data_IF_418989783835
#
_entry.id   IF_418989783835
#
_cell.length_a   1.000
_cell.length_b   1.000
_cell.length_c   1.000
_cell.angle_alpha   90.00
_cell.angle_beta   90.00
_cell.angle_gamma   90.00
#
_symmetry.space_group_name_H-M   'P 1'
#
loop_
_entity.id
_entity.type
_entity.pdbx_description
1 polymer ?
#
# COMPACT_ATOMS: atom_id res chain seq x y z
N UNK A 1 23.44 12.52 -6.46
CA UNK A 1 23.08 11.48 -5.27
C UNK A 1 21.20 11.05 -5.80
N UNK A 2 21.01 10.00 -6.57
CA UNK A 2 20.05 9.49 -6.50
C UNK A 2 18.80 8.81 -5.39
N UNK A 3 18.13 9.82 -4.64
CA UNK A 3 17.42 9.03 -3.72
C UNK A 3 16.22 7.75 -4.53
N UNK A 4 16.36 6.88 -4.36
CA UNK A 4 15.31 6.23 -4.37
C UNK A 4 15.28 5.15 -2.97
N UNK A 5 13.90 5.99 -2.53
CA UNK A 5 13.68 5.82 -1.59
C UNK A 5 12.44 4.58 -1.63
N UNK A 6 13.03 3.12 -0.59
CA UNK A 6 12.54 2.14 -0.99
C UNK A 6 11.63 1.90 0.17
N UNK A 7 10.71 2.89 0.89
CA UNK A 7 9.88 2.92 2.04
C UNK A 7 8.06 2.71 1.41
N UNK A 8 7.74 1.94 1.47
CA UNK A 8 6.24 1.72 0.91
C UNK A 8 4.89 0.92 1.68
N UNK A 9 6.04 1.11 3.10
CA UNK A 9 4.66 0.98 4.51
C UNK A 9 4.92 2.11 5.52
N UNK A 10 4.25 2.79 5.60
CA UNK A 10 4.28 3.79 6.94
C UNK A 10 3.54 3.80 7.45
N UNK A 11 3.58 3.71 9.20
CA UNK A 11 2.50 3.61 10.35
C UNK A 11 2.32 5.08 11.24
N UNK A 12 1.61 5.64 11.49
CA UNK A 12 1.36 6.30 12.77
C UNK A 12 0.40 5.87 14.02
N UNK A 13 1.08 6.00 14.95
CA UNK A 13 0.10 5.94 16.56
C UNK A 13 -0.19 6.73 16.84
N UNK A 14 -1.54 7.15 17.91
CA UNK A 14 -2.41 8.18 18.53
C UNK A 14 -1.73 8.03 19.78
N UNK A 15 -0.76 9.28 20.11
CA UNK A 15 -0.15 9.78 21.35
C UNK A 15 -1.23 9.22 22.23
N UNK A 16 -2.47 9.60 22.25
CA UNK A 16 -3.06 9.46 23.49
C UNK A 16 -3.50 8.22 23.59
N UNK A 17 -4.05 7.53 22.46
CA UNK A 17 -4.77 5.82 22.24
C UNK A 17 -3.63 4.97 21.51
N UNK A 18 -2.58 4.38 22.11
CA UNK A 18 -1.49 3.20 22.05
C UNK A 18 -1.99 2.38 21.19
N UNK A 19 -3.31 1.89 21.29
CA UNK A 19 -4.04 1.13 21.35
C UNK A 19 -4.47 1.29 19.81
N UNK A 20 -4.43 2.29 19.17
CA UNK A 20 -4.83 2.84 17.83
C UNK A 20 -3.68 3.00 17.09
N UNK A 21 -3.39 2.01 15.42
CA UNK A 21 -2.77 3.18 14.82
C UNK A 21 -3.36 3.14 13.48
N UNK A 22 -3.00 3.43 12.53
CA UNK A 22 -2.99 3.87 11.14
C UNK A 22 -1.41 3.30 9.79
N UNK A 23 -1.70 2.44 9.09
CA UNK A 23 -0.77 2.06 8.49
C UNK A 23 -1.47 2.87 6.97
N UNK A 24 -0.43 3.00 6.31
CA UNK A 24 -0.52 3.26 4.70
C UNK A 24 0.48 2.69 3.88
N UNK A 25 0.10 2.13 2.96
CA UNK A 25 0.86 0.89 2.27
C UNK A 25 1.06 1.64 0.81
N UNK A 26 1.84 1.74 -0.16
CA UNK A 26 2.20 2.15 -1.25
C UNK A 26 1.65 1.20 -1.89
N UNK A 27 1.21 0.79 -2.97
CA UNK A 27 0.63 -0.10 -3.68
C UNK A 27 2.12 -0.70 -5.10
N UNK A 28 2.78 -2.02 -4.61
CA UNK A 28 3.95 -2.08 -4.81
C UNK A 28 3.73 -1.89 -6.83
N UNK A 29 5.24 -1.76 -7.18
CA UNK A 29 5.69 -1.44 -8.51
C UNK A 29 5.19 -3.30 -9.08
N UNK A 30 4.42 -2.92 -10.76
CA UNK A 30 4.42 -4.59 -10.99
C UNK A 30 2.92 -4.74 -10.77
N UNK A 31 1.94 -4.44 -10.13
CA UNK A 31 1.07 -4.69 -9.91
C UNK A 31 0.12 -3.50 -10.17
N UNK A 32 -1.22 -3.85 -10.51
CA UNK A 32 -2.65 -2.83 -10.96
C UNK A 32 -2.64 -1.99 -9.63
N UNK A 33 -2.45 -1.85 -8.42
CA UNK A 33 -2.37 -1.28 -7.14
C UNK A 33 -0.98 0.08 -7.40
N UNK A 34 0.03 -0.36 -8.44
CA UNK A 34 1.13 0.26 -8.22
C UNK A 34 0.76 2.20 -7.69
N UNK A 35 1.90 2.68 -7.05
CA UNK A 35 1.64 4.28 -6.68
C UNK A 35 0.30 5.03 -6.03
N UNK A 36 -0.36 4.00 -5.54
CA UNK A 36 -1.83 3.77 -5.15
C UNK A 36 -1.61 4.15 -3.62
N UNK A 37 -2.43 4.22 -2.89
CA UNK A 37 -2.11 4.60 -1.19
C UNK A 37 -3.53 3.69 -0.88
N UNK A 38 -3.33 3.00 0.02
CA UNK A 38 -3.97 1.59 1.06
C UNK A 38 -3.86 2.10 2.33
N UNK A 39 -5.01 2.55 3.21
CA UNK A 39 -4.82 3.12 4.06
C UNK A 39 -5.90 2.65 4.83
N UNK A 40 -5.00 1.61 6.37
CA UNK A 40 -5.83 0.73 7.13
C UNK A 40 -5.82 1.59 8.58
N UNK A 41 -6.66 1.78 9.26
CA UNK A 41 -6.35 1.74 11.13
C UNK A 41 -6.57 0.07 11.49
N UNK A 42 -6.05 0.08 12.42
CA UNK A 42 -5.52 -1.00 13.22
C UNK A 42 -6.13 -0.73 15.11
N UNK A 43 -6.77 -1.69 15.40
CA UNK A 43 -6.86 -1.30 16.80
C UNK A 43 -6.58 -2.55 17.44
N UNK A 44 -5.47 -2.57 18.60
CA UNK A 44 -4.83 -3.24 18.99
C UNK A 44 -6.11 -3.90 20.51
N UNK A 45 -7.00 -4.38 20.59
CA UNK A 45 -7.72 -5.15 21.79
C UNK A 45 -7.46 -5.44 23.41
N UNK A 46 -7.60 -5.33 24.32
CA UNK A 46 -7.61 -5.54 25.36
C UNK A 46 -6.42 -6.57 25.58
N UNK A 47 -6.76 -7.73 25.00
CA UNK A 47 -6.37 -9.21 25.12
C UNK A 47 -5.94 -9.20 24.18
N UNK A 48 -4.70 -8.30 23.07
CA UNK A 48 -3.82 -8.80 22.53
C UNK A 48 -2.48 -8.65 23.37
N UNK A 49 -1.76 -9.50 23.17
CA UNK A 49 -1.08 -10.25 22.03
C UNK A 49 -1.99 -11.67 21.98
N UNK A 50 -2.79 -11.83 22.51
CA UNK A 50 -3.41 -13.12 22.73
C UNK A 50 -4.50 -13.39 22.00
N UNK A 51 -4.82 -12.36 20.88
CA UNK A 51 -5.33 -12.46 19.88
C UNK A 51 -4.90 -11.56 19.10
N UNK A 52 -5.38 -11.55 17.95
CA UNK A 52 -5.05 -11.03 16.44
C UNK A 52 -5.40 -9.11 16.93
N UNK A 53 -4.36 -8.29 15.82
CA UNK A 53 -5.05 -6.59 15.65
C UNK A 53 -6.59 -6.87 14.51
N UNK A 54 -7.35 -5.47 14.82
CA UNK A 54 -8.37 -5.81 14.03
C UNK A 54 -7.67 -4.61 12.92
N UNK A 55 -8.00 -4.90 11.87
CA UNK A 55 -7.96 -3.93 11.02
C UNK A 55 -9.00 -3.86 10.41
N UNK A 56 -9.29 -2.45 9.76
CA UNK A 56 -10.37 -1.75 8.85
C UNK A 56 -9.59 -0.89 7.31
N UNK A 57 -9.99 -1.38 6.84
CA UNK A 57 -9.37 -0.67 5.50
C UNK A 57 -10.55 0.14 4.69
N UNK A 58 -9.86 1.23 4.57
CA UNK A 58 -10.31 2.63 3.84
C UNK A 58 -10.66 2.18 2.53
N UNK A 59 -12.35 1.24 2.14
CA UNK A 59 -11.95 1.06 0.29
C UNK A 59 -12.86 2.26 0.03
N UNK A 60 -13.36 2.97 0.14
CA UNK A 60 -14.39 4.46 -0.82
C UNK A 60 -15.17 3.56 -1.11
N UNK A 61 -15.78 2.38 -0.20
CA UNK A 61 -16.84 1.93 -1.04
C UNK A 61 -16.39 0.89 -2.53
N UNK A 62 -14.95 0.40 -2.97
CA UNK A 62 -14.74 -0.38 -4.26
C UNK A 62 -14.10 -1.54 -3.34
N UNK A 63 -14.57 -2.77 -4.03
CA UNK A 63 -13.89 -3.71 -3.93
C UNK A 63 -12.50 -4.03 -5.18
N UNK A 64 -11.68 -3.63 -4.31
CA UNK A 64 -10.22 -3.73 -5.34
C UNK A 64 -9.93 -5.19 -5.21
N UNK A 65 -9.74 -5.96 -4.13
CA UNK A 65 -9.34 -7.73 -3.85
C UNK A 65 -10.12 -8.00 -3.50
N UNK A 66 -10.34 -9.48 -3.75
CA UNK A 66 -11.06 -10.49 -3.54
C UNK A 66 -10.87 -10.56 -1.72
N UNK A 67 -9.62 -10.08 -0.82
CA UNK A 67 -9.28 -10.19 0.57
C UNK A 67 -9.55 -8.97 0.26
N UNK A 68 -9.77 -7.59 0.32
CA UNK A 68 -10.49 -6.45 0.43
C UNK A 68 -12.04 -5.94 0.42
N UNK A 69 -12.54 -5.61 1.62
CA UNK A 69 -13.79 -6.00 0.84
C UNK A 69 -14.69 -4.00 0.94
N UNK A 70 -15.30 -4.09 -0.26
CA UNK A 70 -16.18 -2.42 0.07
C UNK A 70 -16.70 -1.96 1.59
N UNK A 71 -16.66 -2.90 2.52
CA UNK A 71 -16.99 -2.49 3.81
C UNK A 71 -16.07 -1.85 4.55
N UNK A 72 -14.54 -2.57 4.10
CA UNK A 72 -13.47 -2.24 4.96
C UNK A 72 -12.88 -3.18 5.53
N UNK A 73 -13.52 -4.60 5.50
CA UNK A 73 -13.24 -5.39 5.99
C UNK A 73 -12.13 -6.23 5.68
N UNK A 74 -10.76 -6.58 5.92
CA UNK A 74 -9.63 -7.37 5.78
C UNK A 74 -9.52 -9.06 5.56
N UNK A 75 -9.56 -9.85 4.90
CA UNK A 75 -9.36 -11.07 4.81
C UNK A 75 -7.71 -11.70 5.03
N UNK A 76 -7.40 -11.90 6.31
CA UNK A 76 -5.70 -12.57 6.06
C UNK A 76 -6.18 -14.04 7.46
N UNK A 77 -5.46 -14.71 7.08
CA UNK A 77 -5.33 -15.78 8.21
C UNK A 77 -4.63 -15.36 9.38
N UNK A 78 -3.31 -14.41 9.29
CA UNK A 78 -2.95 -13.82 10.55
C UNK A 78 -3.82 -12.89 11.44
N UNK A 79 -5.00 -12.60 11.03
CA UNK A 79 -6.24 -11.70 11.17
C UNK A 79 -7.44 -12.63 11.80
N UNK A 80 -7.48 -14.27 11.68
CA UNK A 80 -8.15 -15.18 11.68
C UNK A 80 -9.49 -14.56 10.83
N UNK A 81 -9.04 -13.63 10.09
CA UNK A 81 -10.44 -13.08 8.90
C UNK A 81 -10.55 -14.15 7.83
N UNK A 82 -9.32 -15.07 7.53
CA UNK A 82 -9.51 -16.17 6.60
C UNK A 82 -9.10 -17.52 6.79
N UNK A 83 -9.21 -18.57 5.90
CA UNK A 83 -8.64 -20.03 6.24
C UNK A 83 -7.03 -20.15 6.29
N UNK A 84 -6.46 -20.59 6.61
CA UNK A 84 -5.16 -21.01 6.97
C UNK A 84 -4.67 -22.02 7.13
N UNK A 85 -3.26 -22.71 7.42
CA UNK A 85 -2.47 -23.94 8.55
C UNK A 85 -2.45 -23.18 9.44
N UNK A 86 -2.52 -24.25 10.43
CA UNK A 86 -2.04 -23.18 12.09
C UNK A 86 -1.13 -22.66 12.22
N UNK A 87 -0.15 -22.82 11.22
CA UNK A 87 1.28 -22.45 11.31
C UNK A 87 1.17 -21.01 10.58
N UNK A 88 0.00 -20.76 9.88
CA UNK A 88 -0.28 -18.99 9.34
C UNK A 88 -1.56 -18.10 9.91
N UNK A 89 -2.36 -18.93 10.76
CA UNK A 89 -3.30 -18.17 12.10
C UNK A 89 -1.94 -17.10 12.77
N UNK A 90 -2.82 -16.60 13.75
CA UNK A 90 -2.22 -15.88 14.77
C UNK A 90 -1.80 -16.55 15.81
N UNK A 91 -0.23 -16.30 15.80
CA UNK A 91 0.00 -17.02 17.35
C UNK A 91 1.01 -16.16 18.02
N UNK A 92 -0.13 -16.50 19.39
CA UNK A 92 0.25 -15.41 20.79
C UNK A 92 2.20 -15.37 20.63
N UNK A 93 2.18 -14.22 21.48
CA UNK A 93 3.82 -13.99 21.39
C UNK A 93 4.75 -13.68 20.22
N UNK A 94 4.04 -14.73 18.93
CA UNK A 94 4.76 -14.85 17.81
C UNK A 94 4.81 -13.78 16.71
N UNK A 95 3.43 -13.70 16.37
CA UNK A 95 3.12 -12.73 15.34
C UNK A 95 2.93 -11.49 15.37
N UNK A 96 3.50 -10.70 15.20
CA UNK A 96 3.26 -9.29 14.91
C UNK A 96 2.42 -8.24 13.99
N UNK A 97 2.19 -7.28 14.72
CA UNK A 97 1.79 -6.12 13.56
C UNK A 97 2.41 -5.97 12.10
N UNK A 98 3.80 -5.53 11.98
CA UNK A 98 4.58 -6.18 10.97
C UNK A 98 4.28 -7.10 9.46
N UNK A 99 4.40 -8.31 10.68
CA UNK A 99 4.18 -9.59 9.89
C UNK A 99 2.53 -9.38 8.68
N UNK A 100 1.91 -8.80 9.79
CA UNK A 100 0.20 -8.44 9.18
C UNK A 100 0.37 -7.39 7.66
N UNK A 101 1.11 -5.94 8.16
CA UNK A 101 1.42 -5.19 7.02
C UNK A 101 2.39 -5.89 5.51
N UNK A 102 3.23 -6.66 6.10
CA UNK A 102 3.93 -7.05 5.03
C UNK A 102 3.16 -8.66 4.01
N UNK A 103 2.22 -9.09 4.57
CA UNK A 103 1.44 -10.19 4.34
C UNK A 103 0.31 -9.20 3.68
N UNK A 104 -0.31 -8.12 4.15
CA UNK A 104 -1.34 -7.13 3.18
C UNK A 104 -0.16 -6.89 1.75
N UNK A 105 0.60 -6.15 1.86
CA UNK A 105 1.84 -5.69 0.66
C UNK A 105 2.00 -6.52 -0.85
N UNK A 106 2.46 -7.90 0.65
CA UNK A 106 3.10 -9.12 -0.31
C UNK A 106 2.11 -10.19 -0.78
N UNK A 107 0.86 -10.57 0.00
CA UNK A 107 0.04 -11.61 -0.50
C UNK A 107 -1.57 -10.62 -1.32
N UNK A 108 -1.50 -9.82 -0.61
CA UNK A 108 -3.38 -9.21 -1.03
C UNK A 108 -2.67 -7.93 -2.38
N UNK A 109 -1.81 -7.00 -1.83
CA UNK A 109 -1.42 -6.34 -3.42
C UNK A 109 -0.66 -6.63 -4.24
N UNK A 110 -0.47 -8.11 -4.91
CA UNK A 110 0.27 -8.38 -5.39
C UNK A 110 -0.09 -8.09 -7.18
N UNK A 111 0.67 -9.03 -7.89
CA UNK A 111 0.34 -8.72 -9.92
C UNK A 111 -0.60 -9.65 -10.18
N UNK A 112 -0.95 -10.27 -9.51
CA UNK A 112 -2.17 -11.63 -9.82
C UNK A 112 -3.76 -11.82 -9.03
N UNK A 113 -3.98 -10.39 -8.71
CA UNK A 113 -5.11 -10.21 -7.26
C UNK A 113 -6.77 -11.63 -7.51
N UNK A 114 -6.79 -11.80 -9.08
CA UNK A 114 -7.63 -12.44 -9.27
C UNK A 114 -7.62 -14.10 -8.76
N UNK A 115 -5.97 -14.23 -8.35
CA UNK A 115 -6.38 -15.73 -7.90
C UNK A 115 -5.80 -15.74 -6.39
N UNK A 116 -6.34 -14.61 -5.76
CA UNK A 116 -6.47 -14.39 -4.08
C UNK A 116 -8.02 -14.96 -3.81
N UNK A 117 -8.99 -15.30 -4.68
CA UNK A 117 -9.90 -15.95 -4.92
C UNK A 117 -10.18 -17.43 -4.14
N UNK A 118 -10.65 -17.74 -3.36
CA UNK A 118 -10.35 -19.29 -2.64
C UNK A 118 -10.86 -20.26 -4.26
N UNK A 119 -9.85 -21.08 -4.32
CA UNK A 119 -10.19 -22.12 -5.13
C UNK A 119 -9.76 -21.72 -6.91
N UNK A 120 -9.38 -20.26 -7.19
CA UNK A 120 -9.38 -19.74 -8.23
C UNK A 120 -8.11 -20.21 -9.32
N UNK A 121 -7.14 -20.57 -8.13
CA UNK A 121 -5.33 -21.20 -8.32
C UNK A 121 -6.06 -22.42 -9.04
N UNK A 122 -6.67 -23.39 -8.55
CA UNK A 122 -6.88 -24.77 -9.06
C UNK A 122 -8.05 -24.72 -10.34
N UNK A 123 -8.95 -24.11 -10.42
CA UNK A 123 -9.79 -23.69 -11.27
C UNK A 123 -9.74 -23.48 -12.64
N UNK A 124 -8.48 -22.09 -12.36
CA UNK A 124 -8.61 -21.59 -13.74
C UNK A 124 -6.85 -21.87 -14.16
N UNK A 125 -6.49 -22.45 -14.37
CA UNK A 125 -5.21 -23.11 -15.11
C UNK A 125 -4.60 -23.12 -16.08
N UNK A 126 -3.64 -22.82 -16.64
CA UNK A 126 -3.14 -22.39 -18.32
C UNK A 126 -3.57 -21.29 -19.03
N UNK A 127 -3.89 -20.88 -19.63
CA UNK A 127 -4.01 -19.52 -20.95
C UNK A 127 -5.59 -18.92 -20.11
N UNK A 128 -6.34 -19.68 -19.84
CA UNK A 128 -7.73 -19.02 -19.52
C UNK A 128 -7.74 -18.19 -18.11
N UNK A 129 -6.79 -19.29 -17.09
CA UNK A 129 -6.88 -18.11 -15.78
C UNK A 129 -5.78 -17.03 -16.26
N UNK A 130 -4.53 -17.40 -17.09
CA UNK A 130 -4.10 -15.90 -17.36
C UNK A 130 -4.72 -14.61 -18.13
N UNK A 131 -5.32 -15.39 -18.82
CA UNK A 131 -6.38 -14.20 -19.53
C UNK A 131 -6.98 -13.70 -18.63
N UNK A 132 -8.16 -14.55 -17.61
CA UNK A 132 -8.72 -13.94 -16.71
C UNK A 132 -7.92 -12.87 -15.93
N UNK A 133 -7.37 -13.45 -15.54
CA UNK A 133 -6.17 -12.24 -14.30
C UNK A 133 -5.82 -10.94 -15.19
N UNK A 134 -5.54 -11.05 -16.66
CA UNK A 134 -5.06 -9.91 -17.04
C UNK A 134 -6.18 -8.93 -17.17
N UNK A 135 -7.69 -9.50 -17.31
CA UNK A 135 -9.01 -9.03 -17.55
C UNK A 135 -9.09 -8.07 -15.98
N UNK A 136 -8.81 -8.86 -14.28
CA UNK A 136 -8.96 -8.60 -13.30
C UNK A 136 -8.28 -7.59 -13.43
N UNK A 137 -6.84 -7.17 -13.89
CA UNK A 137 -5.76 -6.69 -13.52
C UNK A 137 -6.52 -5.42 -14.06
N UNK A 138 -7.01 -5.07 -15.23
CA UNK A 138 -7.58 -3.76 -15.84
C UNK A 138 -8.31 -3.64 -15.02
N UNK A 139 -9.58 -4.04 -14.57
CA UNK A 139 -10.92 -3.37 -13.82
C UNK A 139 -10.37 -3.13 -12.47
N UNK A 140 -9.21 -3.68 -11.62
CA UNK A 140 -8.78 -3.41 -10.54
C UNK A 140 -7.78 -2.16 -10.60
N UNK A 141 -6.89 -1.82 -12.25
CA UNK A 141 -6.46 -0.55 -11.92
C UNK A 141 -7.23 0.65 -12.05
N UNK A 142 -8.58 0.09 -12.74
CA UNK A 142 -9.28 1.23 -12.80
C UNK A 142 -9.51 1.67 -11.26
N UNK A 143 -9.92 0.72 -10.72
CA UNK A 143 -10.38 0.98 -8.86
C UNK A 143 -9.65 1.74 -8.31
N UNK A 144 -8.52 1.57 -8.72
CA UNK A 144 -6.91 1.85 -8.35
C UNK A 144 -6.88 3.50 -8.76
N UNK A 145 -6.96 3.69 -9.76
CA UNK A 145 -7.15 5.43 -10.25
C UNK A 145 -8.42 6.23 -9.52
N UNK A 146 -9.43 5.26 -9.32
CA UNK A 146 -10.48 5.94 -8.78
C UNK A 146 -10.38 6.62 -7.42
N UNK A 147 -9.63 5.32 -6.89
CA UNK A 147 -8.84 5.62 -5.70
C UNK A 147 -7.88 6.77 -4.80
N UNK A 148 -7.29 6.86 -6.04
CA UNK A 148 -6.59 7.96 -6.07
C UNK A 148 -6.96 9.23 -6.30
N UNK A 149 -7.78 9.68 -6.85
CA UNK A 149 -9.00 10.78 -6.99
C UNK A 149 -9.64 10.73 -5.38
N UNK A 150 -10.30 9.66 -5.15
CA UNK A 150 -10.92 9.52 -3.67
C UNK A 150 -9.84 10.03 -2.63
N UNK A 151 -8.85 9.62 -2.73
CA UNK A 151 -7.82 9.97 -1.73
C UNK A 151 -7.40 11.15 -1.61
N UNK A 152 -7.05 11.56 -3.05
CA UNK A 152 -6.97 13.23 -3.34
C UNK A 152 -7.71 14.53 -2.86
N UNK A 153 -8.83 14.17 -2.93
CA UNK A 153 -10.42 14.78 -2.57
C UNK A 153 -10.57 14.54 -0.99
N UNK A 154 -10.84 14.06 -0.21
CA UNK A 154 -10.91 13.38 0.87
C UNK A 154 -9.67 12.61 1.99
N UNK A 155 -8.62 13.07 2.13
CA UNK A 155 -7.36 12.65 3.03
C UNK A 155 -8.30 12.21 3.96
N UNK A 156 -7.78 11.51 4.33
CA UNK A 156 -8.68 10.92 6.13
C UNK A 156 -7.71 11.56 7.02
N UNK A 157 -8.39 12.17 7.51
CA UNK A 157 -7.85 13.29 8.24
C UNK A 157 -7.65 13.11 10.00
N UNK A 158 -6.91 13.33 11.04
CA UNK A 158 -5.87 13.09 11.82
C UNK A 158 -4.98 11.90 11.91
N UNK A 159 -3.78 12.15 12.16
CA UNK A 159 -2.97 11.55 12.93
C UNK A 159 -1.57 12.84 13.53
N UNK A 160 -1.55 12.52 14.68
CA UNK A 160 -0.30 13.45 14.53
C UNK A 160 0.99 12.36 14.62
N UNK A 161 2.07 13.25 13.96
CA UNK A 161 3.17 11.71 13.62
C UNK A 161 3.86 11.19 12.67
N UNK A 162 4.41 11.15 11.52
CA UNK A 162 5.01 10.12 10.97
C UNK A 162 5.42 9.39 11.15
N UNK A 163 6.10 7.48 11.08
CA UNK A 163 7.24 6.74 11.30
C UNK A 163 6.82 5.88 10.07
N UNK A 164 8.18 5.80 9.42
CA UNK A 164 8.46 4.48 8.21
C UNK A 164 9.15 3.30 9.22
N UNK A 165 7.80 2.08 8.67
CA UNK A 165 8.44 0.86 9.33
C UNK A 165 9.93 0.14 9.23
N UNK A 166 10.38 0.76 8.12
CA UNK A 166 12.44 0.59 7.84
C UNK A 166 13.26 1.59 8.79
N UNK A 167 12.64 2.40 9.77
CA UNK A 167 13.56 2.77 10.63
C UNK A 167 12.54 2.44 12.51
N UNK A 168 12.08 1.61 12.43
CA UNK A 168 11.50 0.54 13.68
C UNK A 168 12.87 -0.66 13.79
N UNK A 169 13.74 -0.53 14.59
CA UNK A 169 14.78 -2.07 14.81
C UNK A 169 14.12 -2.93 15.15
N UNK A 170 14.06 -4.45 14.42
CA UNK A 170 13.71 -5.59 14.50
C UNK A 170 13.12 -6.13 15.76
N UNK A 171 13.11 -5.06 16.47
CA UNK A 171 12.95 -6.02 18.07
C UNK A 171 11.70 -5.70 19.12
N UNK A 172 11.19 -4.30 18.51
CA UNK A 172 9.93 -4.41 18.76
C UNK A 172 8.83 -5.39 19.27
N UNK A 173 9.13 -6.13 20.19
CA UNK A 173 8.15 -7.32 21.21
C UNK A 173 7.62 -6.41 22.01
N UNK A 174 6.19 -5.82 21.68
CA UNK A 174 5.98 -4.76 22.05
C UNK A 174 5.31 -5.82 23.49
N UNK A 175 6.26 -5.47 24.90
CA UNK A 175 5.83 -5.42 26.34
C UNK A 175 5.86 -3.60 27.07
N UNK A 176 4.97 -3.49 27.02
CA UNK A 176 5.10 -2.12 27.36
C UNK A 176 4.63 -1.93 29.17
N UNK A 177 5.41 -1.63 29.55
CA UNK A 177 4.90 -1.36 31.19
C UNK A 177 4.91 0.10 31.71
N UNK A 178 3.97 1.09 32.04
CA UNK A 178 3.61 1.84 32.43
C UNK A 178 4.97 3.25 33.06
N UNK A 179 5.24 3.64 32.79
CA UNK A 179 4.79 5.33 32.95
C UNK A 179 5.31 6.16 32.56
N UNK A 180 5.28 7.29 32.23
CA UNK A 180 5.96 9.01 31.97
C UNK A 180 7.40 8.77 31.82
N UNK A 181 7.38 9.24 30.28
CA UNK A 181 8.52 10.03 29.88
C UNK A 181 9.82 8.62 29.30
N UNK A 182 9.84 8.39 28.30
CA UNK A 182 10.81 7.43 27.17
C UNK A 182 12.46 6.91 28.38
N UNK A 183 12.14 5.84 28.21
CA UNK A 183 13.40 5.27 28.17
C UNK A 183 13.34 4.09 27.84
N UNK A 184 13.88 3.77 26.66
CA UNK A 184 13.99 2.28 26.27
C UNK A 184 15.46 1.92 26.23
N UNK A 185 15.77 0.79 27.33
CA UNK A 185 17.09 -0.25 27.82
C UNK A 185 17.34 -0.88 26.55
N UNK A 186 18.24 -0.82 25.70
CA UNK A 186 18.80 -1.88 25.11
C UNK A 186 19.43 -2.68 25.70
N UNK A 187 18.67 -3.92 25.88
CA UNK A 187 19.75 -5.12 26.24
C UNK A 187 19.92 -6.03 24.79
N UNK A 188 21.30 -6.39 25.08
CA UNK A 188 21.96 -7.41 24.02
C UNK A 188 21.45 -8.56 24.31
N UNK A 189 21.82 -9.61 23.79
CA UNK A 189 21.18 -11.02 23.88
C UNK A 189 22.12 -11.03 25.36
N UNK A 190 23.07 -10.91 25.44
CA UNK A 190 23.68 -10.87 27.13
C UNK A 190 23.25 -10.34 28.32
N UNK A 191 22.25 -9.34 28.21
CA UNK A 191 21.97 -8.82 29.09
C UNK A 191 22.55 -7.22 29.94
N UNK A 192 23.81 -6.92 28.92
CA UNK A 192 24.54 -5.62 29.39
C UNK A 192 23.80 -4.05 28.69
N UNK A 193 24.01 -3.22 29.73
CA UNK A 193 23.58 -1.86 29.18
C UNK A 193 24.38 -0.87 28.33
N UNK A 194 24.27 -0.75 27.11
CA UNK A 194 25.15 -0.20 26.25
C UNK A 194 25.36 1.40 26.64
N UNK A 195 26.62 1.98 26.93
CA UNK A 195 27.03 3.57 27.16
C UNK A 195 26.02 4.27 26.08
N UNK A 196 25.45 5.47 26.83
CA UNK A 196 24.98 6.82 25.78
C UNK A 196 25.31 7.27 24.60
N UNK A 197 26.56 7.09 24.61
CA UNK A 197 27.75 7.89 23.51
C UNK A 197 27.46 7.48 22.06
N UNK A 198 26.80 5.83 21.87
CA UNK A 198 26.88 5.25 20.71
C UNK A 198 26.11 4.99 19.89
N UNK A 199 24.98 5.94 20.01
CA UNK A 199 23.15 5.72 19.28
C UNK A 199 23.31 7.36 18.88
N UNK A 200 23.80 7.26 17.39
CA UNK A 200 23.65 8.39 16.89
C UNK A 200 22.12 8.01 15.88
N UNK A 201 21.48 8.65 16.34
CA UNK A 201 19.73 8.84 15.77
C UNK A 201 20.26 10.05 14.96
N UNK A 202 20.36 9.53 13.64
CA UNK A 202 19.97 10.89 12.63
C UNK A 202 18.01 11.28 12.21
N UNK A 203 18.09 12.31 13.13
CA UNK A 203 17.06 12.76 13.03
C UNK A 203 16.72 13.13 11.52
N UNK A 204 16.12 12.12 10.84
CA UNK A 204 15.69 12.69 9.11
C UNK A 204 15.68 14.29 8.95
N UNK A 205 16.62 15.08 8.55
CA UNK A 205 16.32 16.73 8.82
C UNK A 205 15.52 16.43 7.37
N UNK A 206 14.06 16.82 7.47
CA UNK A 206 13.23 17.37 7.07
C UNK A 206 11.80 16.99 6.90
N UNK A 207 11.47 15.72 7.55
CA UNK A 207 10.03 15.29 7.50
C UNK A 207 8.71 15.83 8.25
N UNK A 208 8.97 16.97 8.10
CA UNK A 208 7.79 18.14 8.50
C UNK A 208 6.15 17.86 8.33
N UNK A 209 5.98 16.39 8.20
CA UNK A 209 4.80 15.93 7.87
C UNK A 209 3.70 15.91 9.23
N UNK A 210 3.43 17.20 9.85
CA UNK A 210 2.43 16.84 10.99
C UNK A 210 1.11 15.99 10.32
N UNK A 211 0.36 15.99 9.32
CA UNK A 211 -0.69 15.60 8.78
C UNK A 211 -0.44 14.22 7.60
N UNK A 212 -1.55 13.86 8.07
CA UNK A 212 -1.40 11.91 7.17
C UNK A 212 -2.05 12.98 5.48
N UNK A 213 -2.78 14.06 5.48
CA UNK A 213 -3.08 15.10 4.49
C UNK A 213 -1.91 15.33 3.72
N UNK A 214 -0.91 15.82 4.49
CA UNK A 214 0.60 16.23 3.97
C UNK A 214 0.83 15.05 2.87
N UNK A 215 1.53 14.46 3.87
CA UNK A 215 1.67 12.91 3.26
C UNK A 215 1.31 12.09 2.18
N UNK A 216 -0.17 12.14 1.78
CA UNK A 216 -1.17 12.04 0.77
C UNK A 216 -0.90 12.79 -0.35
N UNK A 217 -0.90 14.74 -0.32
CA UNK A 217 -0.64 15.42 -0.94
C UNK A 217 1.04 15.43 -1.93
N UNK A 218 1.99 15.33 -0.86
CA UNK A 218 3.46 15.25 -1.12
C UNK A 218 3.59 13.91 -2.19
N UNK A 219 2.62 12.39 -1.66
CA UNK A 219 3.18 11.41 -2.58
C UNK A 219 2.60 11.60 -3.80
N UNK A 220 1.23 12.32 -3.94
CA UNK A 220 0.81 12.41 -5.53
C UNK A 220 1.42 13.28 -6.55
N UNK A 221 2.04 14.65 -5.41
CA UNK A 221 2.76 15.55 -5.85
C UNK A 221 3.87 14.92 -6.77
N UNK A 222 4.93 14.20 -5.96
CA UNK A 222 5.60 13.34 -6.22
C UNK A 222 5.30 12.52 -7.27
N UNK A 223 4.15 11.70 -7.37
CA UNK A 223 4.11 10.19 -8.28
C UNK A 223 3.34 10.61 -9.40
N UNK A 224 2.65 12.02 -9.75
CA UNK A 224 1.75 12.23 -10.61
C UNK A 224 2.28 11.82 -11.91
N UNK A 225 3.54 12.18 -12.52
CA UNK A 225 4.37 11.65 -13.81
C UNK A 225 4.09 10.15 -13.95
N UNK A 226 4.89 9.66 -12.83
CA UNK A 226 4.59 8.30 -13.65
C UNK A 226 3.64 7.42 -13.63
N UNK A 227 2.71 7.80 -12.59
CA UNK A 227 0.90 7.37 -12.73
C UNK A 227 0.62 7.62 -14.32
N UNK A 228 0.91 8.84 -14.65
CA UNK A 228 0.19 9.18 -15.67
C UNK A 228 0.89 8.76 -17.06
N UNK A 229 2.05 8.54 -16.83
CA UNK A 229 2.76 7.78 -17.91
C UNK A 229 2.51 6.21 -17.91
N UNK A 230 2.28 5.25 -16.74
CA UNK A 230 1.84 4.04 -16.69
C UNK A 230 0.31 4.17 -17.80
N UNK A 231 -0.90 5.41 -17.03
CA UNK A 231 -1.77 5.24 -17.89
C UNK A 231 -2.12 5.24 -19.19
N UNK A 232 -0.63 6.02 -19.69
CA UNK A 232 -0.63 6.50 -21.07
C UNK A 232 -0.15 5.29 -22.09
N UNK A 233 0.49 4.48 -21.42
CA UNK A 233 1.25 2.88 -21.93
C UNK A 233 0.28 2.06 -21.85
N UNK A 234 -0.53 1.83 -20.72
CA UNK A 234 -1.53 1.13 -20.74
C UNK A 234 -2.92 1.61 -21.56
N UNK A 235 -3.07 2.58 -21.49
CA UNK A 235 -3.86 3.09 -22.69
C UNK A 235 -3.51 2.98 -24.18
N UNK A 236 -2.25 2.64 -24.86
CA UNK A 236 -1.84 2.39 -25.80
C UNK A 236 -1.41 1.06 -26.28
N UNK A 237 -1.72 -0.01 -25.28
CA UNK A 237 -2.11 -1.11 -25.30
C UNK A 237 -0.94 -1.97 -24.17
N UNK A 238 0.17 -1.34 -23.69
CA UNK A 238 1.01 -2.38 -22.56
C UNK A 238 -0.09 -2.69 -21.52
N UNK A 239 0.41 -3.89 -21.17
CA UNK A 239 -0.52 -4.91 -20.07
C UNK A 239 -0.23 -4.04 -18.76
N UNK A 240 -1.42 -4.39 -18.27
CA UNK A 240 -1.08 -3.72 -16.51
C UNK A 240 -0.01 -4.51 -15.73
N UNK A 241 0.45 -3.85 -14.84
CA UNK A 241 1.48 -4.01 -14.19
C UNK A 241 3.04 -4.11 -14.92
N UNK A 242 3.05 -3.98 -16.29
CA UNK A 242 4.42 -4.06 -17.09
C UNK A 242 5.23 -3.17 -16.63
N UNK A 243 6.29 -3.03 -16.82
CA UNK A 243 7.46 -1.73 -16.11
C UNK A 243 8.00 -1.02 -17.29
N UNK A 244 7.21 -0.08 -17.55
CA UNK A 244 7.81 0.95 -18.31
C UNK A 244 8.46 1.74 -18.48
N UNK A 245 9.48 1.30 -19.18
CA UNK A 245 11.17 2.13 -19.49
C UNK A 245 10.57 3.06 -20.44
N UNK A 246 11.09 4.42 -20.09
CA UNK A 246 11.10 5.27 -21.41
C UNK A 246 12.68 5.21 -22.56
N UNK A 247 12.01 4.46 -23.44
CA UNK A 247 12.73 3.85 -24.34
C UNK A 247 12.98 2.15 -24.97
N UNK A 248 11.65 2.21 -26.09
CA UNK A 248 11.48 0.92 -26.53
C UNK A 248 10.91 0.01 -26.23
N UNK A 249 9.41 -0.35 -26.59
CA UNK A 249 9.05 -2.21 -26.73
C UNK A 249 9.13 -2.31 -27.69
N UNK A 250 9.66 -3.77 -28.05
CA UNK A 250 9.51 -4.43 -29.21
C UNK A 250 8.87 -5.74 -28.59
N UNK A 251 7.39 -5.02 -29.32
CA UNK A 251 6.13 -6.08 -29.00
C UNK A 251 6.56 -7.01 -29.23
N UNK A 252 6.55 -8.01 -28.72
CA UNK A 252 6.31 -9.50 -28.90
C UNK A 252 4.65 -9.82 -29.43
N UNK A 253 4.62 -10.24 -30.76
CA UNK A 253 3.22 -10.10 -31.27
C UNK A 253 2.42 -11.42 -30.76
N UNK A 254 2.92 -11.78 -29.93
CA UNK A 254 1.83 -13.24 -28.98
C UNK A 254 1.45 -12.58 -27.86
N UNK A 255 1.39 -11.34 -26.91
CA UNK A 255 0.92 -10.67 -25.98
C UNK A 255 -0.31 -10.51 -26.46
N UNK A 256 -1.38 -10.32 -25.86
CA UNK A 256 -2.55 -10.00 -25.42
C UNK A 256 -2.35 -7.88 -25.40
N UNK A 257 -2.80 -7.54 -25.84
CA UNK A 257 -2.90 -6.09 -26.31
C UNK A 257 -4.11 -5.88 -25.13
N UNK A 258 -4.34 -5.22 -24.17
CA UNK A 258 -5.51 -4.50 -23.27
C UNK A 258 -6.59 -3.87 -24.23
N UNK A 259 -7.90 -4.54 -23.05
CA UNK A 259 -9.28 -4.07 -24.13
C UNK A 259 -9.49 -2.94 -24.57
N UNK A 260 -10.28 -2.67 -25.03
CA UNK A 260 -10.79 -1.59 -25.83
C UNK A 260 -11.59 -0.67 -24.55
N UNK A 261 -12.53 -1.53 -24.21
CA UNK A 261 -13.18 -0.58 -23.09
C UNK A 261 -12.47 -0.40 -21.68
N UNK A 262 -11.37 -0.92 -21.32
CA UNK A 262 -10.14 -0.72 -20.94
C UNK A 262 -9.75 0.91 -21.31
N UNK A 263 -9.11 0.64 -22.70
CA UNK A 263 -8.47 2.02 -23.23
C UNK A 263 -8.97 3.18 -23.10
N UNK A 264 -10.58 3.16 -23.16
CA UNK A 264 -11.32 3.96 -23.28
C UNK A 264 -11.72 4.52 -21.75
N UNK A 265 -11.87 3.61 -20.35
CA UNK A 265 -11.87 3.94 -19.49
C UNK A 265 -10.62 4.60 -19.12
N UNK A 266 -9.50 4.37 -19.03
CA UNK A 266 -8.49 5.26 -18.90
C UNK A 266 -7.98 6.26 -19.41
N UNK A 267 -8.50 6.15 -20.77
CA UNK A 267 -8.52 7.85 -21.04
C UNK A 267 -9.50 8.75 -20.68
N UNK A 268 -11.06 8.46 -20.25
CA UNK A 268 -11.49 9.01 -19.03
C UNK A 268 -11.26 9.46 -17.65
N UNK A 269 -10.41 8.61 -17.35
CA UNK A 269 -9.92 8.29 -16.05
C UNK A 269 -8.49 9.56 -16.03
N UNK A 270 -7.83 9.61 -17.35
CA UNK A 270 -6.58 10.37 -17.19
C UNK A 270 -7.21 12.05 -17.00
N UNK A 271 -8.08 12.38 -17.74
CA UNK A 271 -8.63 13.82 -17.86
C UNK A 271 -8.81 14.08 -16.22
N UNK A 272 -9.40 13.42 -15.57
CA UNK A 272 -9.63 13.45 -14.20
C UNK A 272 -8.75 13.69 -13.26
N UNK A 273 -7.51 12.19 -13.31
CA UNK A 273 -5.94 12.75 -12.72
C UNK A 273 -5.16 13.79 -12.93
N UNK A 274 -5.06 14.26 -14.25
CA UNK A 274 -4.45 15.52 -14.64
C UNK A 274 -5.57 16.60 -14.18
N UNK A 275 -6.33 16.88 -13.99
CA UNK A 275 -7.23 17.87 -13.05
C UNK A 275 -7.26 17.71 -11.79
N UNK A 276 -6.84 16.77 -10.89
CA UNK A 276 -6.69 16.89 -9.25
C UNK A 276 -5.70 16.38 -9.58
N UNK A 277 -3.91 16.71 -9.88
CA UNK A 277 -3.27 16.63 -9.96
C UNK A 277 -2.33 17.83 -9.72
N UNK A 278 -2.76 18.19 -10.46
CA UNK A 278 -2.40 19.82 -10.81
C UNK A 278 -3.16 20.32 -9.69
N UNK A 279 -4.29 20.32 -9.18
CA UNK A 279 -5.04 21.03 -8.18
C UNK A 279 -4.09 20.52 -6.84
N UNK A 280 -3.45 19.32 -6.81
CA UNK A 280 -2.74 18.95 -5.25
C UNK A 280 -1.12 19.84 -5.90
N UNK A 281 -0.92 20.49 -6.78
CA UNK A 281 0.38 21.33 -7.46
C UNK A 281 1.12 20.32 -7.64
N UNK A 282 0.92 19.39 -8.27
CA UNK A 282 1.92 18.65 -9.68
C UNK A 282 2.55 19.57 -10.86
N UNK A 283 3.79 19.07 -10.92
CA UNK A 283 3.96 20.56 -12.13
C UNK A 283 3.44 18.98 -13.64
N UNK A 284 3.96 20.06 -14.20
CA UNK A 284 4.33 18.98 -15.69
C UNK A 284 3.28 17.95 -16.26
N UNK A 285 1.42 17.78 -15.76
CA UNK A 285 0.83 16.93 -15.92
C UNK A 285 -0.48 17.41 -17.32
N UNK A 286 0.30 18.61 -17.67
CA UNK A 286 -0.89 18.85 -18.98
C UNK A 286 -0.58 18.73 -20.32
N UNK A 287 0.76 17.91 -19.97
CA UNK A 287 1.60 17.70 -21.38
C UNK A 287 0.59 15.84 -21.34
N UNK A 288 0.13 15.96 -20.58
CA UNK A 288 -0.95 14.24 -20.50
C UNK A 288 -2.30 14.57 -21.08
N UNK A 289 -2.82 16.13 -21.44
CA UNK A 289 -3.93 16.26 -21.69
C UNK A 289 -3.99 15.66 -22.95
N UNK A 290 -5.16 14.93 -23.28
CA UNK A 290 -5.17 14.44 -24.81
C UNK A 290 -6.35 15.49 -24.90
N UNK A 291 -5.91 15.80 -26.25
CA UNK A 291 -6.81 16.94 -27.43
C UNK A 291 -8.46 16.29 -27.42
N UNK A 292 -8.99 16.91 -27.29
CA UNK A 292 -10.64 16.73 -27.62
C UNK A 292 -11.03 15.75 -28.99
#
# INVERSE_FOLDING_TARGET
>A
MIFTSTETIFVRVYEARMDLLRAVIVGPAGTPYHDGLFVFDVLFPPNYPSVPPMVYYYSGGLRLNPNLYDCGKVCLSLLNTWNGKKTEMWIPGKSTMLQVLVSIQGLILNAKPFFNEPGYENMYVGEDGERRSKQYNEDVFILSLKTMVYTIRRPQRYIANTISVSNLPFFLCMKFELSSCYKIHLLNPVGLVLPESSLMFSKARSCQLQHFEDFVVGHFRQRAHDILVACKAYKEGSQVGSMVKEGTQDVNEHEMSTSHEFKEAVGKMMKTLVTNFIKNGSKDCEQFQVSA
#
